data_IF_074552339614
#
_entry.id   IF_074552339614
#
_cell.length_a   1.000
_cell.length_b   1.000
_cell.length_c   1.000
_cell.angle_alpha   90.00
_cell.angle_beta   90.00
_cell.angle_gamma   90.00
#
_symmetry.space_group_name_H-M   'P 1'
#
loop_
_entity.id
_entity.type
_entity.pdbx_description
1 polymer ?
#
# COMPACT_ATOMS: atom_id res chain seq x y z
N UNK A 1 -13.10 -11.12 3.69
CA UNK A 1 -13.59 -11.01 2.05
C UNK A 1 -12.35 -12.08 1.56
N UNK A 2 -14.02 -12.85 0.39
CA UNK A 2 -12.50 -13.69 -0.24
C UNK A 2 -11.39 -13.71 -1.29
N UNK A 3 -10.44 -14.19 -1.20
CA UNK A 3 -9.59 -13.73 -2.17
C UNK A 3 -9.99 -13.52 -3.61
N UNK A 4 -10.74 -14.22 -4.37
CA UNK A 4 -11.41 -13.41 -5.42
C UNK A 4 -12.11 -12.44 -5.57
N UNK A 5 -12.66 -12.08 -4.73
CA UNK A 5 -13.34 -10.40 -4.82
C UNK A 5 -12.29 -9.80 -4.52
N UNK A 6 -11.13 -9.68 -3.77
CA UNK A 6 -9.73 -9.21 -3.85
C UNK A 6 -9.15 -9.00 -5.25
N UNK A 7 -8.97 -9.71 -6.38
CA UNK A 7 -8.14 -9.74 -7.28
C UNK A 7 -8.86 -8.86 -8.43
N UNK A 8 -10.11 -8.28 -7.84
CA UNK A 8 -11.17 -7.81 -9.46
C UNK A 8 -10.64 -7.02 -10.66
N UNK A 9 -9.43 -5.75 -9.23
CA UNK A 9 -9.18 -4.89 -9.97
C UNK A 9 -7.17 -5.33 -10.02
N UNK A 10 -6.94 -6.11 -9.67
CA UNK A 10 -5.33 -6.36 -9.73
C UNK A 10 -5.13 -6.80 -11.38
N UNK A 11 -3.97 -6.01 -12.05
CA UNK A 11 -3.79 -5.91 -13.32
C UNK A 11 -2.36 -7.53 -13.19
N UNK A 12 -2.64 -8.26 -14.00
CA UNK A 12 -1.47 -9.52 -14.37
C UNK A 12 -1.81 -10.15 -13.44
N UNK A 13 -2.67 -10.62 -12.94
CA UNK A 13 -3.09 -12.21 -12.42
C UNK A 13 -3.04 -12.61 -13.96
N UNK A 14 -2.53 -13.82 -13.75
CA UNK A 14 -2.01 -15.04 -14.31
C UNK A 14 -3.13 -16.26 -14.13
N UNK A 15 -3.07 -16.98 -13.18
CA UNK A 15 -3.49 -18.37 -12.43
C UNK A 15 -3.75 -18.21 -11.26
N UNK A 16 -4.82 -18.65 -10.81
CA UNK A 16 -5.12 -18.53 -9.05
C UNK A 16 -5.68 -19.57 -8.99
N UNK A 17 -5.35 -20.72 -8.21
CA UNK A 17 -5.72 -22.00 -7.57
C UNK A 17 -6.03 -21.76 -6.01
N UNK A 18 -6.95 -22.50 -5.52
CA UNK A 18 -8.09 -22.41 -4.47
C UNK A 18 -8.66 -21.20 -4.39
N UNK A 19 -9.23 -20.84 -3.51
CA UNK A 19 -9.94 -19.96 -2.81
C UNK A 19 -10.20 -19.59 -1.18
N UNK A 20 -10.06 -18.53 -0.30
CA UNK A 20 -9.93 -18.41 0.91
C UNK A 20 -10.10 -17.12 1.29
N UNK A 21 -11.11 -17.31 2.61
CA UNK A 21 -11.47 -16.03 3.36
C UNK A 21 -10.07 -15.58 4.07
N UNK A 22 -9.65 -14.12 3.58
CA UNK A 22 -8.56 -13.54 3.99
C UNK A 22 -8.72 -12.54 5.45
N UNK A 23 -8.41 -12.47 6.58
CA UNK A 23 -8.62 -11.18 7.21
C UNK A 23 -7.17 -10.24 7.55
N UNK A 24 -6.40 -10.60 7.38
CA UNK A 24 -5.00 -10.30 6.86
C UNK A 24 -4.08 -9.67 6.33
N UNK A 25 -3.13 -8.93 5.65
CA UNK A 25 -2.73 -8.93 4.57
C UNK A 25 -0.89 -9.01 5.52
N UNK A 26 -0.04 -9.89 4.98
CA UNK A 26 1.14 -10.40 5.72
C UNK A 26 2.33 -9.80 4.45
N UNK A 27 3.38 -8.94 5.13
CA UNK A 27 4.06 -8.60 4.23
C UNK A 27 5.58 -9.62 4.66
N UNK A 28 5.55 -9.89 6.35
CA UNK A 28 6.64 -10.64 7.04
C UNK A 28 6.21 -11.96 6.94
N UNK A 29 6.98 -12.70 6.86
CA UNK A 29 6.76 -14.16 6.95
C UNK A 29 6.82 -14.82 8.09
N UNK A 30 7.11 -13.71 9.27
CA UNK A 30 7.56 -14.09 10.81
C UNK A 30 6.02 -13.91 11.56
N UNK A 31 5.51 -12.81 11.14
CA UNK A 31 3.98 -11.97 11.47
C UNK A 31 3.19 -13.50 11.82
N UNK A 32 2.45 -13.53 12.87
CA UNK A 32 1.55 -14.54 13.33
C UNK A 32 0.25 -13.92 12.51
N UNK A 33 -0.66 -14.58 12.01
CA UNK A 33 -2.01 -13.95 11.29
C UNK A 33 -2.79 -14.63 11.20
N UNK A 34 -4.39 -14.38 11.20
CA UNK A 34 -5.30 -15.56 11.31
C UNK A 34 -5.55 -15.16 10.37
N UNK A 35 -5.54 -16.12 9.28
CA UNK A 35 -6.44 -16.14 7.68
C UNK A 35 -5.75 -15.20 7.18
N UNK A 36 -4.92 -14.98 6.92
CA UNK A 36 -3.89 -14.09 6.00
C UNK A 36 -3.62 -14.91 4.78
N UNK A 37 -3.39 -13.93 3.82
CA UNK A 37 -2.54 -13.42 2.49
C UNK A 37 -1.35 -12.97 2.82
N UNK A 38 -0.28 -14.05 1.98
CA UNK A 38 1.26 -13.70 2.14
C UNK A 38 1.38 -13.07 0.94
N UNK A 39 2.16 -12.45 0.39
CA UNK A 39 3.21 -11.62 -0.05
C UNK A 39 4.47 -12.38 -0.75
N UNK A 40 4.59 -13.10 -1.59
CA UNK A 40 5.57 -13.61 -2.09
C UNK A 40 6.60 -12.48 -2.70
N UNK A 41 7.13 -11.20 -1.79
CA UNK A 41 8.05 -10.04 -2.75
C UNK A 41 9.30 -10.66 -2.77
N UNK A 42 9.90 -11.28 -4.19
CA UNK A 42 11.38 -10.77 -4.22
C UNK A 42 11.68 -9.82 -4.24
N UNK A 43 13.09 -9.91 -3.47
CA UNK A 43 14.22 -8.65 -3.07
C UNK A 43 15.55 -9.07 -3.59
N UNK A 44 16.10 -7.86 -3.55
CA UNK A 44 17.31 -7.83 -4.18
C UNK A 44 18.15 -9.32 -3.45
N UNK A 45 18.24 -9.40 -1.97
CA UNK A 45 19.13 -10.20 -1.24
C UNK A 45 17.93 -11.69 -0.83
N UNK A 46 16.89 -11.33 -0.41
CA UNK A 46 15.96 -12.94 -0.50
C UNK A 46 14.82 -12.90 -1.47
N UNK A 47 14.47 -14.25 -1.62
CA UNK A 47 12.89 -14.26 -2.44
C UNK A 47 11.74 -15.05 -1.32
N UNK A 48 11.34 -13.83 -0.91
CA UNK A 48 10.38 -13.94 -0.11
C UNK A 48 9.42 -15.44 -0.42
N UNK A 49 9.29 -15.99 -1.77
CA UNK A 49 8.89 -17.73 -1.94
C UNK A 49 9.34 -18.69 -1.03
N UNK A 50 11.09 -18.43 -0.73
CA UNK A 50 11.53 -19.56 0.01
C UNK A 50 10.67 -19.77 1.40
N UNK A 51 10.00 -18.35 1.98
CA UNK A 51 9.53 -18.36 3.22
C UNK A 51 8.07 -18.89 3.31
N UNK A 52 7.23 -18.98 2.19
CA UNK A 52 6.24 -19.19 2.01
C UNK A 52 5.44 -20.14 2.75
N UNK A 53 6.37 -21.25 3.45
CA UNK A 53 6.14 -22.16 4.56
C UNK A 53 5.80 -21.98 5.64
N UNK A 54 6.82 -20.98 6.02
CA UNK A 54 6.63 -20.38 7.44
C UNK A 54 5.68 -19.44 7.48
N UNK A 55 5.22 -18.46 6.66
CA UNK A 55 4.11 -17.79 6.81
C UNK A 55 2.82 -18.94 6.76
N UNK A 56 2.70 -19.74 6.19
CA UNK A 56 1.38 -20.93 6.04
C UNK A 56 1.25 -21.63 7.20
N UNK A 57 2.34 -22.32 8.08
CA UNK A 57 2.64 -22.10 9.38
C UNK A 57 2.36 -21.00 10.81
N UNK A 58 2.32 -19.47 10.38
CA UNK A 58 1.90 -18.52 11.13
C UNK A 58 0.42 -18.51 10.77
N UNK A 59 -0.13 -18.94 9.83
CA UNK A 59 -1.32 -18.92 9.60
C UNK A 59 -2.10 -18.14 8.36
N UNK A 60 -1.13 -18.28 7.45
CA UNK A 60 -1.26 -17.44 6.42
C UNK A 60 -2.55 -18.56 5.43
N UNK A 61 -3.56 -18.24 4.93
CA UNK A 61 -4.71 -19.18 4.42
C UNK A 61 -4.69 -19.46 2.60
N UNK A 62 -3.73 -18.02 1.92
CA UNK A 62 -3.42 -17.99 0.81
C UNK A 62 -1.77 -17.21 0.65
N UNK A 63 -1.49 -17.50 -0.67
CA UNK A 63 0.01 -16.64 -0.92
C UNK A 63 -0.30 -16.27 -2.45
N UNK A 64 0.32 -14.68 -2.77
CA UNK A 64 0.56 -14.00 -3.84
C UNK A 64 1.75 -14.23 -4.35
N UNK A 65 1.64 -15.05 -5.53
CA UNK A 65 3.24 -15.46 -6.24
C UNK A 65 3.87 -15.15 -7.52
N UNK A 66 4.70 -15.10 -8.02
CA UNK A 66 5.61 -14.91 -9.61
C UNK A 66 5.44 -16.23 -9.83
N UNK A 67 5.75 -17.30 -8.91
CA UNK A 67 6.23 -18.41 -9.77
C UNK A 67 5.09 -20.07 -7.88
N UNK A 68 4.24 -20.54 -8.80
CA UNK A 68 3.92 -21.53 -7.59
C UNK A 68 5.35 -22.40 -7.05
N UNK A 69 4.47 -22.28 -5.33
CA UNK A 69 5.33 -23.44 -4.65
C UNK A 69 4.45 -24.55 -4.36
N UNK A 70 5.42 -25.39 -3.72
CA UNK A 70 4.80 -26.30 -3.26
C UNK A 70 3.91 -25.95 -1.89
N UNK A 71 2.65 -25.75 -1.64
CA UNK A 71 1.71 -25.18 -0.64
C UNK A 71 0.60 -26.47 -0.65
N UNK A 72 -0.32 -26.63 0.54
CA UNK A 72 -2.00 -26.79 0.31
C UNK A 72 -2.55 -25.85 0.58
N UNK A 73 -2.25 -24.19 1.12
CA UNK A 73 -3.32 -23.27 0.55
C UNK A 73 -3.21 -22.53 -0.59
N UNK A 74 -4.30 -22.13 -0.95
CA UNK A 74 -4.44 -21.04 -2.24
C UNK A 74 -3.54 -19.89 -2.79
N UNK A 75 -3.44 -19.94 -4.28
CA UNK A 75 -2.17 -18.86 -4.57
C UNK A 75 -2.88 -18.84 -5.61
N UNK A 76 -2.61 -17.02 -5.91
CA UNK A 76 -2.36 -16.80 -6.87
C UNK A 76 -1.07 -16.13 -7.71
N UNK A 77 -0.68 -16.68 -9.09
CA UNK A 77 0.22 -16.30 -9.81
C UNK A 77 -0.43 -14.66 -10.47
N UNK A 78 0.98 -14.28 -10.13
CA UNK A 78 0.96 -12.61 -10.92
C UNK A 78 2.01 -12.45 -11.93
N UNK A 79 2.19 -11.41 -12.65
CA UNK A 79 3.15 -10.92 -13.05
C UNK A 79 4.42 -10.12 -12.54
N UNK A 80 3.55 -9.37 -11.14
CA UNK A 80 4.63 -9.29 -10.63
C UNK A 80 3.82 -8.58 -9.36
N UNK A 81 4.70 -9.13 -8.15
CA UNK A 81 4.23 -9.37 -6.73
C UNK A 81 3.78 -8.14 -6.26
N UNK A 82 4.68 -6.98 -6.67
CA UNK A 82 4.65 -5.51 -6.16
C UNK A 82 3.53 -4.85 -5.93
N UNK A 83 3.33 -4.71 -7.74
CA UNK A 83 2.17 -4.42 -8.14
C UNK A 83 0.95 -4.67 -7.80
N UNK A 84 1.23 -6.35 -7.67
CA UNK A 84 -0.01 -6.95 -7.24
C UNK A 84 -0.61 -6.46 -5.63
N UNK A 85 -0.04 -6.74 -4.83
CA UNK A 85 0.50 -6.12 -3.37
C UNK A 85 -0.74 -4.58 -3.23
N UNK A 86 0.02 -3.40 -4.09
CA UNK A 86 -0.83 -2.01 -3.96
C UNK A 86 -2.08 -2.52 -4.48
N UNK A 87 -2.60 -3.21 -5.39
CA UNK A 87 -4.07 -3.15 -5.50
C UNK A 87 -5.05 -4.13 -4.43
N UNK A 88 -4.44 -5.02 -4.15
CA UNK A 88 -4.81 -6.10 -3.23
C UNK A 88 -5.13 -4.89 -1.90
N UNK A 89 -4.02 -4.58 -1.70
CA UNK A 89 -4.13 -3.67 -0.41
C UNK A 89 -5.54 -2.43 -0.70
N UNK A 90 -5.76 -2.13 -1.69
CA UNK A 90 -6.56 -1.04 -1.68
C UNK A 90 -8.16 -1.62 -2.01
N UNK A 91 -8.25 -2.67 -2.66
CA UNK A 91 -9.40 -3.37 -1.84
C UNK A 91 -9.62 -4.14 -1.44
N UNK A 92 -8.93 -4.58 -0.14
CA UNK A 92 -8.60 -5.16 1.15
C UNK A 92 -9.38 -4.02 2.44
N UNK A 93 -8.65 -2.81 2.07
CA UNK A 93 -8.85 -1.46 2.65
C UNK A 93 -10.38 -0.94 2.12
N UNK A 94 -11.13 -1.30 1.43
CA UNK A 94 -11.97 -0.85 0.36
C UNK A 94 -11.92 0.56 0.04
N UNK A 95 -10.86 0.71 -0.90
CA UNK A 95 -10.35 1.58 -2.12
C UNK A 95 -10.27 2.88 -1.07
N UNK A 96 -9.56 3.25 -0.24
CA UNK A 96 -9.95 4.37 0.28
C UNK A 96 -9.29 5.79 -0.56
N UNK A 97 -8.22 5.70 -1.42
CA UNK A 97 -7.71 6.91 -1.79
C UNK A 97 -8.86 7.86 -2.94
N UNK A 98 -9.69 6.47 -3.48
CA UNK A 98 -11.04 6.85 -4.20
C UNK A 98 -12.27 7.77 -3.59
N UNK A 99 -11.74 7.73 -1.91
CA UNK A 99 -12.72 8.97 -1.46
C UNK A 99 -12.02 9.85 -0.52
N UNK A 100 -10.51 10.27 -1.39
CA UNK A 100 -9.84 11.20 -0.53
C UNK A 100 -9.63 12.23 -2.29
N UNK A 101 -9.53 13.03 -1.83
CA UNK A 101 -8.36 14.07 -2.65
C UNK A 101 -6.85 14.17 -2.65
N UNK A 102 -6.56 13.50 -3.69
CA UNK A 102 -5.06 13.35 -2.96
C UNK A 102 -4.19 13.85 -4.13
N UNK A 103 -3.02 14.45 -3.52
CA UNK A 103 -2.39 15.49 -3.96
C UNK A 103 -0.80 15.12 -3.93
N UNK A 104 -0.11 14.61 -4.58
CA UNK A 104 0.82 13.67 -4.89
C UNK A 104 2.23 14.89 -5.21
N UNK A 105 3.05 14.87 -3.98
CA UNK A 105 4.80 15.82 -4.34
C UNK A 105 5.33 14.76 -4.49
N UNK A 106 5.84 15.01 -5.89
CA UNK A 106 7.59 14.35 -6.40
C UNK A 106 8.71 14.93 -6.60
N UNK A 107 9.78 14.56 -6.36
CA UNK A 107 11.00 15.72 -6.55
C UNK A 107 12.34 15.16 -5.67
N UNK A 108 13.36 15.67 -5.57
CA UNK A 108 14.97 15.44 -5.28
C UNK A 108 14.65 16.11 -4.17
N UNK A 109 14.40 16.90 -3.51
CA UNK A 109 14.68 18.27 -2.45
C UNK A 109 12.92 18.90 -2.49
N UNK A 110 12.35 19.47 -1.35
CA UNK A 110 12.01 20.65 -1.47
C UNK A 110 9.70 19.76 -0.78
N UNK A 111 10.05 18.16 -1.00
CA UNK A 111 9.16 17.29 -0.75
C UNK A 111 8.32 17.64 0.20
N UNK A 112 8.56 17.30 1.43
CA UNK A 112 8.35 17.52 2.55
C UNK A 112 7.69 19.38 3.18
N UNK A 113 8.32 20.20 2.68
CA UNK A 113 8.12 21.65 2.58
C UNK A 113 6.79 21.98 1.88
N UNK A 114 6.90 21.24 0.74
CA UNK A 114 5.55 21.43 -0.19
C UNK A 114 4.11 20.51 0.61
N UNK A 115 4.28 19.48 0.47
CA UNK A 115 3.53 19.24 1.45
C UNK A 115 2.60 19.49 2.20
N UNK A 116 3.32 20.34 3.55
CA UNK A 116 3.03 20.78 4.75
C UNK A 116 2.41 22.20 4.12
N UNK A 117 2.81 22.82 2.71
CA UNK A 117 2.22 24.20 2.47
C UNK A 117 1.02 23.74 2.06
N UNK A 118 0.71 22.86 1.19
CA UNK A 118 -0.34 22.37 0.37
C UNK A 118 -1.38 22.17 1.71
N UNK A 119 -0.65 21.06 2.55
CA UNK A 119 -1.99 20.89 4.02
C UNK A 119 -2.40 22.23 4.44
N UNK A 120 -1.75 22.63 4.88
CA UNK A 120 -2.17 24.26 5.11
C UNK A 120 -3.30 25.05 4.09
N UNK A 121 -2.82 24.96 3.02
CA UNK A 121 -3.75 26.36 1.93
C UNK A 121 -4.75 25.32 2.55
N UNK A 122 -5.03 23.47 1.86
CA UNK A 122 -5.99 22.70 1.83
C UNK A 122 -6.95 23.10 2.96
N UNK A 123 -6.80 23.30 4.05
CA UNK A 123 -7.17 23.71 5.42
C UNK A 123 -7.51 24.83 5.49
N UNK A 124 -6.90 25.86 5.10
CA UNK A 124 -7.57 27.33 4.72
C UNK A 124 -8.48 27.15 3.91
N UNK A 125 -8.75 26.18 2.92
CA UNK A 125 -9.96 26.45 2.42
C UNK A 125 -11.06 25.09 2.89
N UNK A 126 -10.96 25.22 3.62
CA UNK A 126 -11.70 24.31 4.48
C UNK A 126 -12.02 22.63 4.91
N UNK A 127 -11.27 21.95 4.16
CA UNK A 127 -10.84 20.60 3.84
C UNK A 127 -10.22 20.48 5.36
N UNK A 128 -10.95 19.25 5.62
CA UNK A 128 -10.16 18.83 7.05
C UNK A 128 -9.45 17.88 6.15
N UNK A 129 -7.73 17.92 6.45
CA UNK A 129 -6.65 17.43 5.73
C UNK A 129 -5.72 15.92 6.75
N UNK A 130 -5.43 15.05 5.99
CA UNK A 130 -4.14 14.53 5.98
C UNK A 130 -2.55 14.51 5.67
N UNK A 131 -1.91 14.44 6.07
CA UNK A 131 -0.75 14.30 5.28
C UNK A 131 0.03 12.86 5.61
N UNK A 132 0.70 12.69 4.77
CA UNK A 132 1.48 11.13 4.52
C UNK A 132 3.10 11.72 4.32
N UNK A 133 4.35 11.70 4.96
CA UNK A 133 5.88 12.50 4.24
C UNK A 133 6.45 11.71 5.20
N UNK A 134 7.67 12.21 5.18
CA UNK A 134 9.36 11.92 5.41
C UNK A 134 9.07 11.96 7.72
N UNK A 135 8.35 13.06 7.93
CA UNK A 135 8.52 13.76 9.15
C UNK A 135 7.10 13.00 9.76
N UNK A 136 6.51 11.80 9.28
CA UNK A 136 5.48 10.88 10.16
C UNK A 136 4.33 11.32 9.15
N UNK A 137 3.12 10.56 9.28
CA UNK A 137 1.68 10.83 8.58
C UNK A 137 0.91 11.54 9.77
N UNK A 138 0.11 12.53 9.50
CA UNK A 138 -1.39 12.96 10.28
C UNK A 138 -2.45 13.53 9.67
N UNK A 139 -3.11 13.11 10.96
CA UNK A 139 -4.61 13.62 10.73
C UNK A 139 -4.98 14.21 11.50
N UNK A 140 -5.02 15.59 10.95
CA UNK A 140 -4.96 16.90 10.82
C UNK A 140 -3.99 17.59 12.08
N UNK A 141 -3.59 17.61 13.05
CA UNK A 141 -2.80 17.48 13.83
C UNK A 141 -1.63 16.30 14.34
N UNK A 142 -2.80 15.54 14.30
CA UNK A 142 -2.62 14.16 15.24
C UNK A 142 -1.50 13.78 14.89
N UNK A 143 -0.38 12.92 14.98
CA UNK A 143 0.71 12.31 14.34
C UNK A 143 0.21 10.99 14.50
N UNK A 144 1.15 10.14 12.91
CA UNK A 144 0.47 8.60 13.51
C UNK A 144 2.43 8.37 13.08
N UNK A 145 2.35 7.08 13.68
CA UNK A 145 3.73 6.07 13.37
C UNK A 145 3.47 6.05 11.89
N UNK A 146 5.52 6.33 11.53
CA UNK A 146 5.57 6.52 9.94
C UNK A 146 7.31 5.77 10.08
N UNK A 147 7.64 4.76 9.43
CA UNK A 147 8.85 4.78 9.06
C UNK A 147 9.28 5.00 7.75
N UNK A 148 8.27 5.37 6.85
CA UNK A 148 9.28 5.78 5.10
C UNK A 148 8.46 7.27 4.97
N UNK A 149 8.97 7.54 4.03
CA UNK A 149 8.26 9.14 3.54
C UNK A 149 7.63 8.36 2.05
N UNK A 150 7.43 7.45 1.71
CA UNK A 150 5.77 6.80 1.54
C UNK A 150 5.99 5.15 1.72
N UNK A 151 5.00 5.02 2.96
CA UNK A 151 4.77 3.77 3.41
C UNK A 151 4.63 2.70 2.13
N UNK A 152 4.89 1.51 2.23
CA UNK A 152 4.78 0.22 1.55
C UNK A 152 2.92 0.27 1.17
N UNK A 153 2.76 -0.38 0.29
CA UNK A 153 1.11 -0.39 0.02
C UNK A 153 0.55 -1.20 1.30
N UNK A 154 0.16 -2.08 1.86
CA UNK A 154 -0.62 -2.38 3.06
C UNK A 154 -0.31 -1.13 4.06
N UNK A 155 0.34 -0.57 4.54
CA UNK A 155 0.60 0.36 5.76
C UNK A 155 -0.28 1.17 5.24
N UNK A 156 -0.05 2.03 3.53
CA UNK A 156 -0.14 2.83 2.94
C UNK A 156 -1.84 2.97 3.14
N UNK A 157 -2.52 1.94 2.68
CA UNK A 157 -3.78 1.66 2.56
C UNK A 157 -4.48 2.06 3.81
N UNK A 158 -4.07 0.82 4.86
CA UNK A 158 -4.51 1.29 5.75
C UNK A 158 -4.43 2.71 6.80
N UNK A 159 -3.60 3.62 7.03
CA UNK A 159 -3.34 4.52 6.43
C UNK A 159 -4.46 5.38 6.41
N UNK A 160 -4.57 5.62 4.82
CA UNK A 160 -5.82 6.08 3.86
C UNK A 160 -6.95 5.60 4.24
N UNK A 161 -6.85 4.59 4.64
CA UNK A 161 -8.42 4.11 5.50
C UNK A 161 -8.97 4.88 6.92
N UNK A 162 -8.08 4.55 7.73
CA UNK A 162 -8.18 5.17 8.68
C UNK A 162 -8.43 6.94 8.94
N UNK A 163 -8.04 7.35 8.06
CA UNK A 163 -7.86 9.24 7.45
C UNK A 163 -9.11 9.16 7.12
N UNK A 164 -9.81 8.15 6.05
CA UNK A 164 -11.34 8.13 5.83
C UNK A 164 -12.36 8.08 6.95
N UNK A 165 -11.76 7.07 7.70
CA UNK A 165 -12.87 6.80 8.88
C UNK A 165 -13.21 8.16 9.67
N UNK A 166 -12.01 8.98 10.19
CA UNK A 166 -11.99 9.69 10.65
C UNK A 166 -12.39 11.14 9.86
N UNK A 167 -13.06 11.24 9.12
CA UNK A 167 -13.81 11.77 7.85
C UNK A 167 -12.70 13.05 7.20
N UNK A 168 -11.40 12.51 7.16
CA UNK A 168 -10.20 13.63 6.25
C UNK A 168 -10.87 12.99 4.77
N UNK A 169 -10.83 14.46 4.01
CA UNK A 169 -11.25 14.95 3.02
C UNK A 169 -10.15 15.17 1.92
N UNK A 170 -9.38 15.54 2.26
CA UNK A 170 -8.01 15.80 1.77
C UNK A 170 -6.87 15.02 1.92
N UNK A 171 -5.96 14.71 1.45
CA UNK A 171 -4.24 14.16 1.47
C UNK A 171 -2.98 15.08 0.92
N UNK A 172 -2.19 15.42 0.88
CA UNK A 172 -0.85 15.84 0.69
C UNK A 172 0.02 14.53 1.48
N UNK A 173 0.54 14.19 0.24
CA UNK A 173 1.83 12.94 0.22
C UNK A 173 2.73 13.56 -0.18
N UNK A 174 3.77 12.73 0.44
CA UNK A 174 5.13 12.69 -0.61
C UNK A 174 5.42 11.36 -1.30
N UNK A 175 5.51 11.60 -2.46
CA UNK A 175 5.67 10.31 -3.58
C UNK A 175 6.99 10.18 -3.77
N UNK A 176 8.04 9.45 -3.11
CA UNK A 176 9.41 9.35 -3.75
C UNK A 176 9.41 8.45 -4.84
N UNK A 177 10.90 8.67 -5.97
CA UNK A 177 11.03 8.09 -6.53
C UNK A 177 10.77 6.97 -6.67
N UNK A 178 12.10 6.35 -5.94
CA UNK A 178 12.04 4.74 -5.05
C UNK A 178 10.70 4.35 -5.19
N UNK A 179 9.53 4.76 -4.29
CA UNK A 179 8.41 4.33 -4.29
C UNK A 179 7.43 4.31 -5.35
N UNK A 180 7.58 5.01 -6.63
CA UNK A 180 7.08 4.57 -7.91
C UNK A 180 7.58 3.57 -8.25
N UNK A 181 9.15 3.25 -8.39
CA UNK A 181 9.63 1.98 -8.95
C UNK A 181 9.27 0.90 -7.98
N UNK A 182 9.14 1.03 -6.80
CA UNK A 182 8.43 -0.21 -6.48
C UNK A 182 6.62 -0.47 -6.48
N UNK A 183 6.51 0.41 -7.22
CA UNK A 183 5.05 0.03 -7.14
C UNK A 183 4.34 0.39 -5.76
N UNK A 184 4.22 1.41 -4.97
CA UNK A 184 4.20 1.12 -3.74
C UNK A 184 2.70 2.27 -4.31
N UNK A 185 2.45 3.31 -4.89
CA UNK A 185 1.44 3.87 -5.26
C UNK A 185 0.28 3.63 -6.32
N UNK A 186 0.71 2.34 -7.18
CA UNK A 186 -0.12 2.20 -8.22
C UNK A 186 -1.18 1.70 -7.69
N UNK A 187 -2.34 2.09 -8.61
CA UNK A 187 -3.83 2.35 -8.09
C UNK A 187 -4.26 3.36 -7.49
N UNK A 188 -3.55 4.19 -6.81
CA UNK A 188 -4.04 5.64 -6.28
C UNK A 188 -4.10 6.85 -7.23
N UNK A 189 -4.97 7.28 -7.51
CA UNK A 189 -5.60 8.42 -8.48
C UNK A 189 -5.50 9.53 -8.06
N UNK A 190 -3.91 10.24 -8.05
CA UNK A 190 -3.73 11.86 -7.45
C UNK A 190 -4.78 13.07 -8.18
N UNK A 191 -5.53 13.45 -7.82
CA UNK A 191 -6.24 14.68 -8.71
C UNK A 191 -5.16 15.56 -9.06
N UNK A 192 -4.01 15.72 -8.36
CA UNK A 192 -2.71 16.72 -8.34
C UNK A 192 -1.73 16.08 -7.99
N UNK A 193 -0.93 16.14 -9.00
CA UNK A 193 0.59 16.38 -8.51
C UNK A 193 1.77 17.48 -8.93
N UNK A 194 2.59 17.23 -8.06
CA UNK A 194 3.55 18.43 -8.09
C UNK A 194 5.15 17.61 -7.89
N UNK A 195 5.62 18.11 -9.29
CA UNK A 195 7.35 17.89 -9.52
C UNK A 195 7.95 19.07 -9.13
N UNK A 196 8.77 18.87 -8.08
CA UNK A 196 9.38 19.90 -7.24
C UNK A 196 10.99 20.66 -8.16
N UNK A 197 11.64 19.52 -7.92
CA UNK A 197 12.64 19.67 -8.74
C UNK A 197 13.36 18.39 -9.15
N UNK A 198 14.47 18.07 -10.10
CA UNK A 198 15.28 17.03 -10.71
C UNK A 198 16.89 17.36 -10.14
N UNK A 199 17.22 17.20 -9.24
CA UNK A 199 18.65 17.65 -8.69
C UNK A 199 19.78 16.05 -8.95
N UNK A 200 20.83 16.23 -9.54
CA UNK A 200 21.92 14.98 -9.28
C UNK A 200 22.62 15.46 -7.85
#
# INVERSE_FOLDING_TARGET
>A
MLLKDLLSDVPGVLETRGDAEIQALVTDSREKARNGLFFCISGMRFDAHDFAAQAVENGCVALVVEHFVDSPVAQVRVDNVRRATAYIAAAFYGHPARKLRMVGVCGTKGKTTTTYLMKAILEKAGFKTGLIGTTGNLIGDRSLPSNMTTPDPVDLHRCLRQMVDEGVEAVSMEVSAHAVDMHRVDGITFEAACYTNFSQ
#
